data_IF_546672036018
#
_entry.id   IF_546672036018
#
_cell.length_a   1.000
_cell.length_b   1.000
_cell.length_c   1.000
_cell.angle_alpha   90.00
_cell.angle_beta   90.00
_cell.angle_gamma   90.00
#
_symmetry.space_group_name_H-M   'P 1'
#
loop_
_entity.id
_entity.type
_entity.pdbx_description
1 polymer ?
#
# COMPACT_ATOMS: atom_id res chain seq x y z
N UNK A 1 10.06 0.81 -0.44
CA UNK A 1 9.14 -0.25 -0.31
C UNK A 1 7.95 -0.49 -0.62
N UNK A 2 7.34 -1.15 -1.24
CA UNK A 2 6.10 -1.41 -1.88
C UNK A 2 5.61 -2.55 -1.30
N UNK A 3 4.73 -2.57 -0.21
CA UNK A 3 3.86 -3.69 -0.02
C UNK A 3 2.29 -4.02 -0.95
N UNK A 4 2.26 -4.75 -1.23
CA UNK A 4 0.84 -4.87 -1.87
C UNK A 4 -0.08 -6.19 -1.88
N UNK A 5 -1.30 -5.97 -2.11
CA UNK A 5 -2.18 -7.20 -2.14
C UNK A 5 -3.03 -7.43 -3.21
N UNK A 6 -3.23 -8.33 -4.22
CA UNK A 6 -4.00 -8.57 -4.76
C UNK A 6 -4.67 -8.72 -5.39
N UNK A 7 -5.65 -9.49 -5.28
CA UNK A 7 -7.07 -10.22 -5.53
C UNK A 7 -7.37 -10.75 -7.29
N UNK A 8 -7.85 -9.52 -7.77
CA UNK A 8 -7.70 -9.44 -9.10
C UNK A 8 -6.26 -9.00 -10.27
N UNK A 9 -5.37 -8.67 -9.74
CA UNK A 9 -4.02 -8.49 -10.29
C UNK A 9 -4.27 -6.79 -10.54
N UNK A 10 -5.25 -6.12 -10.38
CA UNK A 10 -4.91 -4.54 -10.47
C UNK A 10 -3.96 -4.31 -9.66
N UNK A 11 -4.24 -4.68 -8.16
CA UNK A 11 -2.85 -4.15 -7.33
C UNK A 11 -1.56 -4.53 -7.60
N UNK A 12 -1.63 -5.26 -8.34
CA UNK A 12 0.00 -6.05 -8.68
C UNK A 12 0.65 -5.18 -9.46
N UNK A 13 -0.46 -4.88 -11.05
CA UNK A 13 -0.14 -3.88 -11.64
C UNK A 13 0.06 -2.57 -11.13
N UNK A 14 -0.10 -1.76 -10.57
CA UNK A 14 -0.09 -0.60 -9.81
C UNK A 14 1.37 -0.82 -8.79
N UNK A 15 1.29 -1.58 -8.15
CA UNK A 15 2.46 -2.21 -6.99
C UNK A 15 3.88 -2.36 -8.24
N UNK A 16 3.63 -2.99 -9.39
CA UNK A 16 4.75 -2.79 -10.27
C UNK A 16 5.63 -1.50 -11.20
N UNK A 17 4.47 -0.82 -11.11
CA UNK A 17 4.81 0.50 -11.80
C UNK A 17 4.86 1.38 -10.72
N UNK A 18 4.59 1.28 -9.47
CA UNK A 18 4.81 2.24 -8.29
C UNK A 18 6.66 1.69 -8.08
N UNK A 19 7.07 0.65 -8.14
CA UNK A 19 8.14 0.02 -8.00
C UNK A 19 9.32 0.50 -8.76
N UNK A 20 8.91 0.11 -10.32
CA UNK A 20 9.70 0.45 -11.48
C UNK A 20 9.91 2.01 -11.40
N UNK A 21 9.12 2.52 -11.21
CA UNK A 21 8.92 4.50 -11.09
C UNK A 21 10.06 5.04 -9.91
N UNK A 22 9.88 4.18 -8.85
CA UNK A 22 10.39 4.90 -7.44
C UNK A 22 11.18 4.23 -7.58
N UNK A 23 11.91 3.45 -8.10
CA UNK A 23 12.99 2.10 -7.80
C UNK A 23 13.25 1.77 -6.52
N UNK A 24 11.52 0.97 -5.96
CA UNK A 24 11.53 0.32 -4.43
C UNK A 24 11.35 -1.29 -4.53
N UNK A 25 11.42 -1.85 -3.69
CA UNK A 25 11.48 -2.75 -3.50
C UNK A 25 10.40 -3.33 -3.37
N UNK A 26 9.86 -4.08 -3.85
CA UNK A 26 8.29 -5.26 -4.05
C UNK A 26 7.84 -5.95 -2.71
N UNK A 27 6.84 -6.15 -2.22
CA UNK A 27 6.66 -7.21 -0.98
C UNK A 27 5.32 -7.97 -1.21
N UNK A 28 5.10 -9.15 -1.62
CA UNK A 28 3.52 -9.64 -1.55
C UNK A 28 3.20 -9.60 -0.66
N UNK A 29 1.79 -9.14 0.06
CA UNK A 29 1.66 -9.50 1.60
C UNK A 29 0.98 -10.76 2.09
N UNK A 30 0.39 -11.44 1.10
CA UNK A 30 0.02 -12.94 1.38
C UNK A 30 1.47 -13.41 1.57
N UNK A 31 2.24 -13.49 0.76
CA UNK A 31 3.16 -14.42 0.99
C UNK A 31 4.43 -14.30 2.30
N UNK A 32 4.37 -12.80 2.29
CA UNK A 32 5.44 -12.01 3.76
C UNK A 32 4.57 -12.76 5.05
N UNK A 33 3.42 -13.00 4.76
CA UNK A 33 2.08 -13.27 6.48
C UNK A 33 2.85 -14.83 6.31
N UNK A 34 2.91 -15.33 4.82
CA UNK A 34 2.88 -17.19 5.17
C UNK A 34 4.46 -17.30 5.31
N UNK A 35 5.25 -16.39 5.12
CA UNK A 35 6.56 -16.77 5.38
C UNK A 35 6.87 -16.27 6.95
N UNK A 36 6.41 -15.67 7.39
CA UNK A 36 6.60 -14.90 8.37
C UNK A 36 7.83 -13.92 8.88
N UNK A 37 8.12 -13.24 7.18
CA UNK A 37 8.84 -12.45 6.96
C UNK A 37 8.06 -10.81 7.14
N UNK A 38 8.41 -10.77 8.45
CA UNK A 38 7.10 -9.31 8.77
C UNK A 38 8.24 -8.27 9.34
N UNK A 39 9.79 -8.73 9.79
CA UNK A 39 10.82 -7.37 9.89
C UNK A 39 11.41 -6.94 8.53
N UNK A 40 11.13 -5.80 8.36
CA UNK A 40 12.20 -5.09 7.25
C UNK A 40 12.45 -3.76 7.38
N UNK A 41 13.99 -3.74 6.85
CA UNK A 41 15.10 -2.83 6.96
C UNK A 41 14.77 -1.94 6.47
N UNK A 42 14.55 -0.12 6.68
CA UNK A 42 14.34 0.59 6.10
C UNK A 42 15.79 1.60 5.39
N UNK A 43 15.95 2.24 4.32
CA UNK A 43 16.78 2.91 4.21
C UNK A 43 16.20 4.26 4.43
N UNK A 44 17.30 5.29 4.62
CA UNK A 44 17.11 6.75 5.26
C UNK A 44 16.03 7.38 4.38
N UNK A 45 16.11 7.49 3.09
CA UNK A 45 15.36 7.93 1.78
C UNK A 45 13.97 6.98 1.09
N UNK A 46 13.87 5.71 1.57
CA UNK A 46 13.09 5.04 1.20
C UNK A 46 11.94 4.86 1.25
N UNK A 47 11.14 5.10 0.68
CA UNK A 47 9.61 5.23 0.08
C UNK A 47 8.88 4.06 0.47
N UNK A 48 7.56 3.85 1.41
CA UNK A 48 6.93 3.09 1.98
C UNK A 48 5.49 3.47 1.36
N UNK A 49 5.03 2.53 0.45
CA UNK A 49 3.53 2.15 -0.21
C UNK A 49 2.83 1.29 0.36
N UNK A 50 1.61 1.17 0.63
CA UNK A 50 0.84 0.48 0.61
C UNK A 50 -0.42 -0.03 -0.63
N UNK A 51 -0.45 -0.62 -1.60
CA UNK A 51 -1.07 -0.83 -2.40
C UNK A 51 -2.31 -2.27 -2.34
N UNK A 52 -3.58 -1.58 -2.23
CA UNK A 52 -4.65 -2.85 -2.33
C UNK A 52 -5.97 -2.34 -2.83
N UNK A 53 -6.40 -3.47 -3.09
CA UNK A 53 -7.84 -3.47 -3.66
C UNK A 53 -8.91 -2.75 -2.49
N UNK A 54 -10.32 -2.41 -2.54
CA UNK A 54 -11.22 -1.75 -1.78
C UNK A 54 -11.89 -2.54 -1.95
N UNK A 55 -12.53 -3.21 -0.60
CA UNK A 55 -13.43 -4.27 -0.73
C UNK A 55 -14.42 -3.86 0.55
N UNK A 56 -15.77 -3.74 -0.12
CA UNK A 56 -16.78 -2.80 1.09
C UNK A 56 -16.63 -1.63 1.53
N UNK A 57 -15.64 -1.05 1.06
CA UNK A 57 -15.72 0.74 1.53
C UNK A 57 -14.25 0.44 2.65
N UNK A 58 -13.75 -0.69 2.89
CA UNK A 58 -12.89 -1.02 3.76
C UNK A 58 -11.33 -1.89 2.99
N UNK A 59 -9.94 -1.36 3.61
CA UNK A 59 -8.97 -2.35 3.65
C UNK A 59 -9.51 -3.59 3.08
N UNK A 60 -8.91 -4.42 2.73
CA UNK A 60 -8.98 -6.07 3.05
C UNK A 60 -7.85 -6.20 4.38
N UNK A 61 -8.99 -7.09 5.26
CA UNK A 61 -8.48 -7.62 6.55
C UNK A 61 -7.09 -8.01 6.45
N UNK A 62 -6.45 -8.67 5.62
CA UNK A 62 -5.15 -9.11 5.23
C UNK A 62 -3.99 -8.00 5.42
N UNK A 63 -4.70 -7.00 4.74
CA UNK A 63 -3.70 -5.62 4.81
C UNK A 63 -3.59 -5.23 6.25
N UNK A 64 -4.77 -5.02 6.83
CA UNK A 64 -4.51 -4.61 8.10
C UNK A 64 -3.54 -5.39 9.41
N UNK A 65 -4.13 -6.89 8.95
CA UNK A 65 -3.33 -7.68 10.17
C UNK A 65 -1.63 -7.33 9.45
N UNK A 66 -1.48 -7.27 8.46
CA UNK A 66 -0.40 -7.17 7.94
C UNK A 66 0.68 -5.84 8.26
N UNK A 67 0.23 -4.56 8.77
CA UNK A 67 0.13 -3.73 9.09
C UNK A 67 0.42 -3.99 10.50
N UNK A 68 -0.37 -4.76 11.51
CA UNK A 68 -0.48 -4.58 12.82
C UNK A 68 0.82 -5.66 13.36
N UNK A 69 1.25 -6.80 12.44
CA UNK A 69 2.49 -7.52 12.82
C UNK A 69 3.45 -7.23 12.09
N UNK A 70 4.00 -6.29 10.99
CA UNK A 70 5.58 -5.71 11.13
C UNK A 70 6.02 -5.35 11.80
N UNK A 71 7.56 -5.19 11.30
CA UNK A 71 7.57 -3.99 12.08
C UNK A 71 8.72 -3.15 11.14
N UNK A 72 9.01 -2.12 11.09
CA UNK A 72 10.15 -1.41 10.44
C UNK A 72 11.11 -0.85 10.93
N UNK A 73 12.29 -1.39 10.72
CA UNK A 73 13.16 -0.92 11.47
C UNK A 73 14.10 -0.30 10.83
N UNK A 74 14.60 1.62 11.58
CA UNK A 74 15.02 2.16 11.19
C UNK A 74 13.88 3.15 10.55
N UNK A 75 12.52 2.99 11.09
CA UNK A 75 11.87 4.21 10.26
C UNK A 75 12.12 5.66 11.19
N UNK A 76 12.12 6.19 10.52
CA UNK A 76 12.55 7.87 10.10
C UNK A 76 11.64 8.80 9.81
N UNK A 77 10.32 8.67 10.00
CA UNK A 77 9.24 9.13 8.67
C UNK A 77 9.56 9.25 7.35
N UNK A 78 10.08 8.27 6.75
CA UNK A 78 9.96 8.18 5.63
C UNK A 78 8.85 8.65 5.01
N UNK A 79 8.65 9.17 3.76
CA UNK A 79 7.29 9.22 3.23
C UNK A 79 6.56 7.99 2.67
N UNK A 80 5.41 7.64 3.29
CA UNK A 80 4.58 6.51 3.31
C UNK A 80 3.30 7.13 3.32
N UNK A 81 2.72 6.34 1.93
CA UNK A 81 1.64 6.60 1.59
C UNK A 81 0.97 5.54 0.76
N UNK A 82 -0.32 5.26 0.30
CA UNK A 82 -1.20 4.51 -0.13
C UNK A 82 -1.73 4.29 -1.09
N UNK A 83 -2.25 3.66 -2.44
CA UNK A 83 -3.02 3.49 -3.48
C UNK A 83 -3.97 2.37 -3.00
N UNK A 84 -5.07 2.85 -3.23
CA UNK A 84 -5.68 1.64 -3.38
C UNK A 84 -6.81 2.10 -4.85
N UNK A 85 -7.41 0.36 -5.45
CA UNK A 85 -7.96 0.49 -6.51
C UNK A 85 -9.63 0.00 -5.99
N UNK A 86 -10.76 0.76 -6.77
CA UNK A 86 -11.80 1.24 -6.50
C UNK A 86 -12.99 1.58 -7.50
N UNK A 87 -14.00 0.94 -7.77
CA UNK A 87 -15.01 0.99 -8.74
C UNK A 87 -14.98 2.90 -8.51
N UNK A 88 -15.57 3.16 -7.23
CA UNK A 88 -15.83 4.53 -7.06
C UNK A 88 -15.65 5.23 -6.14
N UNK A 89 -15.61 4.41 -4.84
CA UNK A 89 -15.71 5.20 -3.87
C UNK A 89 -14.89 4.72 -2.43
N UNK A 90 -14.08 5.57 -2.23
CA UNK A 90 -12.90 4.93 -0.99
C UNK A 90 -13.96 4.66 0.40
N UNK A 91 -14.74 5.31 0.88
CA UNK A 91 -15.53 4.63 1.90
C UNK A 91 -14.48 5.23 3.25
N UNK A 92 -14.35 4.15 3.98
CA UNK A 92 -13.50 4.28 5.06
C UNK A 92 -12.34 4.03 4.86
N UNK A 93 -12.05 3.61 4.00
CA UNK A 93 -10.91 3.33 3.81
C UNK A 93 -9.25 4.00 4.21
N UNK A 94 -9.56 4.99 3.95
CA UNK A 94 -8.44 6.61 4.54
C UNK A 94 -8.47 6.08 6.01
N UNK A 95 -9.94 6.67 6.41
CA UNK A 95 -9.63 6.47 7.93
C UNK A 95 -9.24 5.13 8.92
N UNK A 96 -9.49 4.03 8.20
CA UNK A 96 -9.52 3.38 8.73
C UNK A 96 -7.69 3.00 8.51
N UNK A 97 -6.87 3.12 7.26
CA UNK A 97 -5.54 2.50 6.79
C UNK A 97 -5.00 3.65 7.52
N UNK A 98 -5.22 4.80 7.51
CA UNK A 98 -4.43 5.93 8.42
C UNK A 98 -4.06 5.69 10.26
N UNK A 99 -5.59 5.09 10.39
CA UNK A 99 -5.72 4.60 11.99
C UNK A 99 -4.72 3.65 11.97
N UNK A 100 -4.82 2.63 11.67
CA UNK A 100 -3.81 1.60 11.44
C UNK A 100 -2.27 1.66 11.80
N UNK A 101 -2.12 2.65 10.50
CA UNK A 101 -0.17 2.59 10.68
C UNK A 101 -0.11 3.96 11.61
N UNK A 102 -1.12 4.88 12.44
CA UNK A 102 -0.86 5.78 13.57
C UNK A 102 -0.79 5.12 14.71
N UNK A 103 -1.65 3.95 15.08
CA UNK A 103 -1.49 2.70 16.15
C UNK A 103 0.29 1.90 16.01
N UNK A 104 0.81 2.06 15.45
CA UNK A 104 2.28 1.57 14.75
C UNK A 104 3.07 2.84 15.02
N UNK A 105 3.10 3.72 15.45
CA UNK A 105 3.58 5.02 15.19
C UNK A 105 3.87 5.66 14.03
N UNK A 106 3.31 5.29 12.88
CA UNK A 106 3.89 5.72 11.48
C UNK A 106 3.52 6.70 10.60
N UNK A 107 3.73 7.71 10.31
CA UNK A 107 2.76 8.68 10.03
C UNK A 107 2.29 8.72 8.42
N UNK A 108 0.83 8.66 7.65
CA UNK A 108 1.14 8.45 6.49
C UNK A 108 0.94 9.79 5.52
N UNK A 109 1.32 10.16 4.57
CA UNK A 109 1.46 11.34 4.01
C UNK A 109 0.34 11.44 2.52
N UNK A 110 0.26 10.60 2.37
CA UNK A 110 -0.73 10.78 1.28
C UNK A 110 -1.55 9.48 0.64
N UNK A 111 -1.97 9.51 0.39
CA UNK A 111 -3.41 8.32 0.05
C UNK A 111 -3.97 9.18 -1.40
N UNK A 112 -3.80 7.77 -2.59
CA UNK A 112 -4.52 7.88 -3.68
C UNK A 112 -5.50 7.01 -3.69
N UNK A 113 -6.15 7.13 -4.80
CA UNK A 113 -6.96 6.30 -5.25
C UNK A 113 -6.97 5.94 -6.39
N UNK A 114 -7.59 4.99 -7.43
CA UNK A 114 -7.37 4.75 -9.10
C UNK A 114 -8.51 4.14 -9.01
N UNK A 115 -9.53 4.32 -10.13
CA UNK A 115 -10.44 3.80 -10.78
C UNK A 115 -9.82 2.89 -12.07
N UNK A 116 -10.03 1.60 -11.70
CA UNK A 116 -9.33 0.52 -13.14
C UNK A 116 -10.09 0.33 -13.78
N UNK A 117 -10.96 0.52 -14.97
CA UNK A 117 -11.53 0.30 -15.46
C UNK A 117 -10.94 -1.08 -16.25
N UNK A 118 -11.49 -1.68 -17.05
CA UNK A 118 -11.06 -3.22 -17.85
C UNK A 118 -10.21 -2.92 -18.73
N UNK A 119 -9.83 -1.67 -18.93
CA UNK A 119 -8.47 -1.09 -19.99
C UNK A 119 -7.20 -0.60 -19.10
N UNK A 120 -7.71 -0.31 -17.96
CA UNK A 120 -6.38 -0.35 -16.82
C UNK A 120 -5.93 1.19 -17.07
N UNK A 121 -6.56 2.14 -17.15
CA UNK A 121 -6.33 3.47 -17.88
C UNK A 121 -5.94 4.02 -16.53
N UNK A 122 -4.90 4.34 -15.82
CA UNK A 122 -4.24 5.41 -15.28
C UNK A 122 -4.57 6.77 -15.44
N UNK A 123 -5.47 7.38 -14.09
CA UNK A 123 -6.32 8.99 -13.90
C UNK A 123 -4.75 9.95 -14.01
N UNK A 124 -5.12 10.76 -14.71
CA UNK A 124 -4.16 11.86 -14.41
C UNK A 124 -3.58 12.07 -12.84
N UNK A 125 -4.18 12.41 -11.84
CA UNK A 125 -4.00 12.32 -10.93
C UNK A 125 -2.62 11.39 -10.17
N UNK A 126 -3.26 10.24 -10.61
CA UNK A 126 -2.08 9.01 -10.50
C UNK A 126 -0.27 8.97 -11.14
N UNK A 127 -0.14 9.59 -11.68
CA UNK A 127 1.18 9.64 -12.03
C UNK A 127 2.38 10.22 -10.91
N UNK A 128 2.32 9.21 -10.09
CA UNK A 128 3.48 9.25 -8.88
C UNK A 128 4.79 8.83 -9.20
N UNK A 129 4.68 10.40 -8.72
CA UNK A 129 6.56 10.53 -9.41
C UNK A 129 7.70 10.89 -8.16
#
# INVERSE_FOLDING_TARGET
MIFYFSGTGNSEWIANQLSKGQNEDLVFIPEALKNEALEFDLQKDEKIGFVFPIYSWAPPEIVLRFINRISLKEYQNQYLFFVCSCGDDTGLTQQVLVKALNDKGWLCHAGFSVTMPNNYVLLPGFDVR
#
